data_IF_488875662384
#
_entry.id   IF_488875662384
#
_cell.length_a   1.000
_cell.length_b   1.000
_cell.length_c   1.000
_cell.angle_alpha   90.00
_cell.angle_beta   90.00
_cell.angle_gamma   90.00
#
_symmetry.space_group_name_H-M   'P 1'
#
loop_
_entity.id
_entity.type
_entity.pdbx_description
1 polymer ?
#
# COMPACT_ATOMS: atom_id res chain seq x y z
N UNK A 1 -6.31 3.66 -4.57
CA UNK A 1 -6.12 4.08 -2.75
C UNK A 1 -7.04 4.46 -2.59
N UNK A 2 -7.56 4.07 -0.89
CA UNK A 2 -8.99 4.92 -0.56
C UNK A 2 -8.87 5.68 0.45
N UNK A 3 -7.88 6.07 0.89
CA UNK A 3 -7.55 7.21 1.33
C UNK A 3 -7.28 8.29 0.45
N UNK A 4 -7.17 9.79 0.28
CA UNK A 4 -6.74 10.52 -0.08
C UNK A 4 -5.09 10.94 0.70
N UNK A 5 -4.35 11.55 -0.37
CA UNK A 5 -3.04 11.89 0.23
C UNK A 5 -3.31 13.33 1.26
N UNK A 6 -3.70 13.66 1.26
CA UNK A 6 -4.56 15.15 2.37
C UNK A 6 -4.92 14.54 3.57
N UNK A 7 -6.07 13.48 3.23
CA UNK A 7 -6.40 13.02 4.23
C UNK A 7 -5.14 11.98 5.28
N UNK A 8 -4.59 11.17 4.44
CA UNK A 8 -3.34 10.42 5.66
C UNK A 8 -2.31 11.57 6.15
N UNK A 9 -1.89 12.32 5.64
CA UNK A 9 -1.45 13.59 5.70
C UNK A 9 -1.88 13.83 7.11
N UNK A 10 -3.38 14.28 7.22
CA UNK A 10 -4.20 14.69 8.37
C UNK A 10 -4.12 13.90 9.36
N UNK A 11 -4.44 12.28 9.55
CA UNK A 11 -4.18 11.17 10.35
C UNK A 11 -2.63 11.22 10.80
N UNK A 12 -1.62 11.48 9.89
CA UNK A 12 -0.57 11.09 10.36
C UNK A 12 -0.38 12.41 11.78
N UNK A 13 -0.66 13.50 11.53
CA UNK A 13 -0.47 14.47 12.28
C UNK A 13 -0.89 14.49 13.57
N UNK A 14 -2.50 13.80 13.67
CA UNK A 14 -3.42 13.57 15.22
C UNK A 14 -2.91 12.25 15.61
N UNK A 15 -2.78 11.47 14.95
CA UNK A 15 -1.91 10.04 15.30
C UNK A 15 -0.20 10.75 16.12
N UNK A 16 0.04 11.09 15.55
CA UNK A 16 1.24 11.68 16.27
C UNK A 16 1.57 12.97 17.39
N UNK A 17 0.10 13.75 17.40
CA UNK A 17 -0.14 14.63 18.78
C UNK A 17 -0.66 13.93 19.79
N UNK A 18 -1.70 12.46 19.37
CA UNK A 18 -2.43 11.68 20.42
C UNK A 18 -1.01 10.76 21.18
N UNK A 19 -0.19 10.51 20.23
CA UNK A 19 1.09 9.56 21.21
C UNK A 19 1.74 10.81 22.04
N UNK A 20 2.21 11.55 21.82
CA UNK A 20 2.48 12.53 22.92
C UNK A 20 1.73 13.14 23.67
N UNK A 21 0.28 12.93 23.57
CA UNK A 21 -0.55 13.47 25.04
C UNK A 21 -0.62 12.57 25.65
N UNK A 22 -0.88 10.75 25.17
CA UNK A 22 -0.62 9.90 25.89
C UNK A 22 0.58 9.42 26.58
N UNK A 23 1.59 10.18 26.82
CA UNK A 23 3.31 10.17 26.75
C UNK A 23 3.92 8.75 26.40
N UNK A 24 3.18 8.16 24.94
CA UNK A 24 3.92 7.14 24.73
C UNK A 24 4.93 7.31 23.87
N UNK A 25 5.41 8.19 23.42
CA UNK A 25 6.05 8.81 22.96
C UNK A 25 6.73 10.03 23.29
N UNK A 26 8.22 10.22 22.78
CA UNK A 26 8.86 11.31 23.40
C UNK A 26 9.78 11.96 22.25
N UNK A 27 9.62 12.96 21.53
CA UNK A 27 10.21 13.76 20.59
C UNK A 27 10.82 14.67 20.06
N UNK A 28 11.95 15.12 19.92
CA UNK A 28 13.02 16.05 19.67
C UNK A 28 12.12 17.25 19.33
N UNK A 29 11.74 16.94 17.68
CA UNK A 29 11.07 17.36 16.59
C UNK A 29 9.71 16.88 16.14
N UNK A 30 8.84 17.41 16.21
CA UNK A 30 7.26 17.46 16.22
C UNK A 30 7.37 16.96 14.50
N UNK A 31 7.85 18.24 13.89
CA UNK A 31 7.27 18.41 12.60
C UNK A 31 8.49 16.93 11.99
N UNK A 32 9.45 16.90 11.86
CA UNK A 32 10.03 15.81 11.66
C UNK A 32 9.23 14.24 11.81
N UNK A 33 8.82 14.75 13.13
CA UNK A 33 7.96 12.68 13.47
C UNK A 33 6.57 12.68 12.80
N UNK A 34 6.45 13.79 12.35
CA UNK A 34 4.67 14.12 11.67
C UNK A 34 4.79 13.17 9.94
N UNK A 35 6.36 13.76 9.09
CA UNK A 35 6.19 13.88 7.86
C UNK A 35 6.83 12.12 8.33
N UNK A 36 8.02 11.58 8.98
CA UNK A 36 8.05 10.64 9.37
C UNK A 36 6.99 9.83 9.23
N UNK A 37 5.85 10.03 10.16
CA UNK A 37 5.05 8.68 10.12
C UNK A 37 3.33 8.39 8.84
N UNK A 38 3.60 10.14 8.14
CA UNK A 38 2.72 10.58 7.25
C UNK A 38 3.61 9.60 6.04
N UNK A 39 5.12 9.66 5.93
CA UNK A 39 5.55 8.95 4.97
C UNK A 39 4.93 7.31 4.88
N UNK A 40 5.74 6.79 6.09
CA UNK A 40 4.83 5.52 6.41
C UNK A 40 3.84 4.76 6.39
N UNK A 41 2.56 5.66 6.55
CA UNK A 41 1.46 5.74 6.16
C UNK A 41 1.19 6.01 5.21
N UNK A 42 1.72 6.37 4.25
CA UNK A 42 1.53 6.28 2.77
C UNK A 42 2.25 5.51 1.89
N UNK A 43 2.71 5.11 2.62
CA UNK A 43 3.68 3.66 1.51
C UNK A 43 3.20 2.25 1.90
N UNK A 44 2.71 2.71 3.25
CA UNK A 44 1.96 1.67 3.74
C UNK A 44 0.34 0.97 2.75
N UNK A 45 -0.17 2.62 2.85
CA UNK A 45 -1.73 2.41 2.40
C UNK A 45 -1.20 2.54 0.84
N UNK A 46 -0.02 2.40 0.25
CA UNK A 46 -0.66 2.57 -0.69
C UNK A 46 0.26 1.06 -1.43
N UNK A 47 0.98 0.32 -0.75
CA UNK A 47 0.92 -1.03 -0.30
C UNK A 47 0.16 -1.94 -1.33
N UNK A 48 -1.16 -2.19 -1.55
CA UNK A 48 -2.21 -2.02 -2.16
C UNK A 48 -2.28 -1.87 -3.45
N UNK A 49 -2.09 -0.37 -3.31
CA UNK A 49 -2.01 0.39 -5.41
C UNK A 49 -0.73 -0.76 -5.88
N UNK A 50 0.39 -0.61 -4.99
CA UNK A 50 1.47 -1.03 -5.51
C UNK A 50 1.28 -2.15 -6.33
N UNK A 51 0.40 -3.02 -5.49
CA UNK A 51 0.74 -4.46 -5.35
C UNK A 51 -0.32 -4.96 -7.06
N UNK A 52 -1.75 -4.24 -6.88
CA UNK A 52 -2.20 -3.96 -8.22
C UNK A 52 -2.11 -3.83 -9.61
N UNK A 53 -1.10 -2.64 -9.55
CA UNK A 53 -0.60 -2.23 -10.66
C UNK A 53 0.48 -3.21 -10.98
N UNK A 54 1.49 -3.95 -10.62
CA UNK A 54 2.17 -5.28 -10.49
C UNK A 54 1.91 -6.08 -11.25
N UNK A 55 0.17 -6.52 -10.69
CA UNK A 55 0.04 -7.78 -11.33
C UNK A 55 -0.80 -7.12 -12.68
N UNK A 56 -1.11 -6.10 -13.24
CA UNK A 56 -1.50 -5.41 -14.40
C UNK A 56 -0.03 -5.56 -15.23
N UNK A 57 1.46 -5.33 -14.64
CA UNK A 57 2.07 -5.26 -15.70
C UNK A 57 2.49 -6.54 -16.09
N UNK A 58 2.49 -7.92 -15.23
CA UNK A 58 3.20 -9.03 -15.22
C UNK A 58 1.50 -9.74 -16.45
N UNK A 59 0.56 -9.21 -16.39
CA UNK A 59 -0.46 -9.88 -16.59
C UNK A 59 -0.53 -9.11 -18.50
N UNK A 60 -0.36 -7.85 -18.69
CA UNK A 60 0.06 -7.36 -19.99
C UNK A 60 1.49 -8.14 -20.48
N UNK A 61 2.27 -8.67 -19.98
CA UNK A 61 3.46 -9.36 -20.13
C UNK A 61 3.45 -10.55 -20.77
N UNK A 62 2.21 -11.22 -19.75
CA UNK A 62 1.95 -12.63 -20.45
C UNK A 62 -0.13 -12.37 -21.43
N UNK A 63 -0.27 -11.59 -21.77
CA UNK A 63 -1.26 -11.80 -22.84
C UNK A 63 -0.75 -12.20 -24.03
N UNK A 64 -0.17 -12.46 -24.68
CA UNK A 64 0.03 -13.63 -25.71
C UNK A 64 -0.26 -15.17 -25.50
N UNK A 65 0.28 -14.98 -24.18
CA UNK A 65 0.27 -16.45 -23.63
C UNK A 65 -1.13 -16.85 -22.53
N UNK A 66 -1.97 -16.09 -22.60
CA UNK A 66 -2.82 -15.89 -22.03
C UNK A 66 -3.96 -16.30 -22.99
N UNK A 67 -3.92 -15.83 -24.47
CA UNK A 67 -4.88 -15.67 -25.82
C UNK A 67 -4.36 -16.93 -26.42
N UNK A 68 -3.17 -18.06 -26.37
CA UNK A 68 -2.92 -19.03 -26.61
C UNK A 68 -3.56 -20.18 -25.66
N UNK A 69 -3.97 -20.00 -24.34
CA UNK A 69 -3.61 -20.43 -23.23
C UNK A 69 -5.81 -20.76 -22.90
N UNK A 70 -6.27 -19.62 -23.69
CA UNK A 70 -7.92 -19.65 -23.30
C UNK A 70 -7.91 -19.15 -21.70
N UNK A 71 -6.95 -18.72 -20.88
CA UNK A 71 -7.24 -18.37 -19.68
C UNK A 71 -7.39 -17.07 -19.54
N UNK A 72 -8.84 -16.82 -18.69
CA UNK A 72 -9.22 -15.71 -18.26
C UNK A 72 -8.80 -14.37 -17.56
N UNK A 73 -8.47 -13.97 -18.14
CA UNK A 73 -7.70 -12.67 -17.49
C UNK A 73 -8.03 -12.18 -15.77
N UNK A 74 -9.41 -12.36 -15.59
CA UNK A 74 -10.28 -12.39 -14.15
C UNK A 74 -9.46 -13.48 -13.16
N UNK A 75 -9.20 -14.44 -13.75
CA UNK A 75 -8.91 -15.57 -12.89
C UNK A 75 -7.47 -15.24 -12.88
N UNK A 76 -6.31 -15.03 -13.53
CA UNK A 76 -4.81 -15.05 -13.59
C UNK A 76 -4.60 -13.59 -12.56
N UNK A 77 -5.88 -12.78 -12.71
CA UNK A 77 -5.43 -11.08 -12.27
C UNK A 77 -5.69 -12.16 -10.69
N UNK A 78 -6.58 -13.06 -10.15
CA UNK A 78 -7.01 -13.54 -8.60
C UNK A 78 -5.17 -14.21 -8.23
N UNK A 79 -5.04 -15.47 -8.87
CA UNK A 79 -4.26 -16.11 -8.87
C UNK A 79 -2.44 -15.47 -8.58
N UNK A 80 -2.05 -14.32 -9.37
CA UNK A 80 -1.07 -12.98 -9.46
C UNK A 80 -1.06 -12.35 -8.23
N UNK A 81 -2.20 -11.83 -8.05
CA UNK A 81 -2.16 -11.04 -6.71
C UNK A 81 -2.10 -11.52 -5.55
N UNK A 82 -2.62 -13.32 -4.95
CA UNK A 82 -2.46 -13.46 -4.33
C UNK A 82 -1.35 -13.84 -3.74
N UNK A 83 -0.22 -14.73 -4.94
CA UNK A 83 1.24 -14.85 -4.66
C UNK A 83 1.78 -13.48 -4.64
N UNK A 84 1.75 -12.03 -4.69
CA UNK A 84 1.80 -11.04 -5.00
C UNK A 84 1.95 -10.56 -3.28
N UNK A 85 0.50 -10.86 -2.59
CA UNK A 85 0.72 -10.54 -1.41
C UNK A 85 1.13 -11.52 -0.71
N UNK A 86 1.33 -12.66 -0.49
CA UNK A 86 2.34 -13.68 -0.05
C UNK A 86 3.86 -13.08 -0.35
N UNK A 87 4.23 -12.49 -1.32
CA UNK A 87 6.16 -12.02 -1.13
C UNK A 87 5.72 -10.90 -0.43
N UNK A 88 4.76 -9.70 -0.68
CA UNK A 88 5.13 -8.44 0.33
C UNK A 88 4.87 -9.04 1.81
N UNK A 89 4.33 -10.07 2.22
CA UNK A 89 3.62 -10.24 2.97
C UNK A 89 2.52 -8.77 3.73
N UNK A 90 1.87 -8.26 2.64
CA UNK A 90 0.76 -7.57 2.76
C UNK A 90 -0.39 -8.60 3.46
N UNK A 91 -0.89 -8.12 4.90
CA UNK A 91 -1.75 -8.21 4.98
C UNK A 91 -2.85 -7.52 4.71
N UNK A 92 -3.79 -7.97 3.22
CA UNK A 92 -4.93 -7.49 2.51
C UNK A 92 -5.87 -7.74 3.88
#
# INVERSE_FOLDING_TARGET
MIFSRDYIGYLARRTVKHLIDAKLITTSDRKVTEERVNMAMLEELSLEDRINEEVRVILDAYSEEMRKSGAQYAEMFKKVKTELTKKYKAVL
#
